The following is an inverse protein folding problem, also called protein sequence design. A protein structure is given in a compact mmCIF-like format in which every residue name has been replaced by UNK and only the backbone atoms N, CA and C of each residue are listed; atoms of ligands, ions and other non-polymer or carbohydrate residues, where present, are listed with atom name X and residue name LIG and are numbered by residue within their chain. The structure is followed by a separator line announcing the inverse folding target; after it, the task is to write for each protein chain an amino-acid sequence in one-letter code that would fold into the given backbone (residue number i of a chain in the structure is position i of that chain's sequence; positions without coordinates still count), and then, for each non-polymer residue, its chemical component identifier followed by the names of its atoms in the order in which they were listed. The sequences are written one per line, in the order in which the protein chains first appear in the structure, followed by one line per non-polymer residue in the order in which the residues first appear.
data_IF_051200921251
#
_entry.id   IF_051200921251
#
_cell.length_a   1.000
_cell.length_b   1.000
_cell.length_c   1.000
_cell.angle_alpha   90.00
_cell.angle_beta   90.00
_cell.angle_gamma   90.00
#
_symmetry.space_group_name_H-M   'P 1'
#
loop_
_entity.id
_entity.type
_entity.pdbx_description
1 polymer ?
#
# COMPACT_ATOMS: atom_id res chain seq x y z
N UNK A 1 4.07 1.37 -27.17
CA UNK A 1 4.60 1.99 -26.65
C UNK A 1 6.25 2.01 -26.42
N UNK A 2 6.40 3.52 -26.79
CA UNK A 2 8.09 3.97 -27.20
C UNK A 2 9.01 2.91 -26.17
N UNK A 3 9.84 2.61 -26.39
CA UNK A 3 11.16 2.24 -25.37
C UNK A 3 12.13 3.58 -25.50
N UNK A 4 11.37 4.42 -24.56
CA UNK A 4 12.33 5.52 -24.13
C UNK A 4 12.99 5.37 -23.09
N UNK A 5 14.56 5.41 -23.17
CA UNK A 5 15.37 5.51 -22.05
C UNK A 5 14.53 5.97 -20.39
N UNK A 6 14.42 5.53 -19.71
CA UNK A 6 13.52 6.18 -18.71
C UNK A 6 14.70 7.43 -17.98
N UNK A 7 15.78 7.42 -18.41
CA UNK A 7 17.15 8.41 -18.36
C UNK A 7 16.76 9.66 -19.10
N UNK A 8 16.36 9.53 -20.41
CA UNK A 8 16.15 10.32 -21.51
C UNK A 8 15.84 11.87 -21.05
N UNK A 9 16.55 12.86 -20.81
CA UNK A 9 16.51 13.88 -20.83
C UNK A 9 17.02 14.89 -19.41
N UNK A 10 17.94 14.02 -18.60
CA UNK A 10 18.14 13.83 -16.94
C UNK A 10 19.43 14.88 -17.30
N UNK A 11 19.84 16.58 -16.23
CA UNK A 11 21.09 16.79 -16.76
C UNK A 11 22.00 15.70 -16.54
N UNK A 12 23.17 16.19 -16.45
CA UNK A 12 24.39 15.56 -16.20
C UNK A 12 24.83 15.20 -14.31
N UNK A 13 24.57 16.59 -14.24
CA UNK A 13 24.96 17.02 -12.46
C UNK A 13 23.57 15.76 -11.96
N UNK A 14 22.19 16.12 -12.35
CA UNK A 14 21.16 15.35 -11.47
C UNK A 14 21.77 13.40 -11.68
N UNK A 15 22.51 13.39 -12.94
CA UNK A 15 22.66 11.83 -13.17
C UNK A 15 24.29 11.37 -12.31
N UNK A 16 25.18 12.27 -12.16
CA UNK A 16 26.05 12.18 -11.58
C UNK A 16 25.42 11.64 -9.83
N UNK A 17 24.58 12.60 -9.17
CA UNK A 17 24.17 12.51 -7.92
C UNK A 17 23.68 11.52 -7.89
N UNK A 18 22.63 10.31 -9.07
CA UNK A 18 22.23 9.38 -9.01
C UNK A 18 23.36 7.83 -8.98
N UNK A 19 24.51 8.10 -9.71
CA UNK A 19 25.62 7.41 -9.68
C UNK A 19 25.58 6.13 -8.37
N UNK A 20 25.76 6.85 -7.72
CA UNK A 20 26.04 5.92 -6.24
C UNK A 20 24.91 5.81 -5.83
N UNK A 21 23.88 5.85 -6.04
CA UNK A 21 22.71 5.03 -6.06
C UNK A 21 22.77 4.13 -7.14
N UNK A 22 23.01 3.96 -8.25
CA UNK A 22 23.02 2.99 -9.41
C UNK A 22 24.09 2.34 -9.29
N UNK A 23 25.35 2.63 -8.48
CA UNK A 23 26.65 1.88 -8.25
C UNK A 23 26.19 0.85 -6.71
N UNK A 24 25.30 1.18 -6.26
CA UNK A 24 25.30 0.48 -5.04
C UNK A 24 23.95 -0.24 -4.66
N UNK A 25 22.37 0.26 -5.41
CA UNK A 25 21.28 -0.17 -4.89
C UNK A 25 20.05 0.81 -5.35
N UNK A 26 18.89 -0.16 -6.67
CA UNK A 26 18.17 0.77 -7.73
C UNK A 26 17.18 1.55 -7.23
N UNK A 27 17.10 1.85 -6.01
CA UNK A 27 15.85 2.01 -4.98
C UNK A 27 15.95 3.30 -5.13
N UNK A 28 15.71 4.13 -5.77
CA UNK A 28 15.81 5.46 -5.79
C UNK A 28 13.78 5.93 -5.45
N UNK A 29 13.65 6.85 -4.05
CA UNK A 29 12.35 7.24 -3.79
C UNK A 29 12.42 8.49 -4.91
N UNK A 30 10.76 8.39 -5.58
CA UNK A 30 10.13 8.99 -6.26
C UNK A 30 9.86 10.80 -5.65
N UNK A 31 9.74 10.72 -4.15
CA UNK A 31 9.46 11.78 -3.36
C UNK A 31 10.50 13.36 -3.49
N UNK A 32 10.04 14.61 -3.18
CA UNK A 32 10.93 15.52 -3.19
C UNK A 32 11.81 15.70 -1.83
N UNK A 33 12.80 16.00 -2.19
CA UNK A 33 13.59 16.15 -0.83
C UNK A 33 13.37 17.10 -0.06
N UNK A 34 13.06 17.10 1.16
CA UNK A 34 13.03 18.28 2.21
C UNK A 34 14.12 19.28 2.11
N UNK A 35 13.74 20.84 2.24
CA UNK A 35 14.70 21.56 1.99
C UNK A 35 15.37 21.32 0.46
N UNK A 36 15.08 20.51 -0.59
CA UNK A 36 15.46 20.47 -2.17
C UNK A 36 14.46 20.05 -3.05
N UNK A 37 12.99 20.61 -3.34
CA UNK A 37 11.98 19.97 -3.71
C UNK A 37 12.23 19.64 -5.16
N UNK A 38 13.55 20.03 -6.32
CA UNK A 38 13.97 19.54 -7.43
C UNK A 38 14.75 18.19 -7.64
N UNK A 39 14.70 17.52 -6.08
CA UNK A 39 15.54 16.50 -5.87
C UNK A 39 14.84 15.30 -5.45
N UNK A 40 15.28 14.43 -5.76
CA UNK A 40 14.29 13.38 -4.74
C UNK A 40 14.98 12.94 -3.89
N UNK A 41 13.99 11.58 -3.10
CA UNK A 41 14.36 11.64 -1.46
C UNK A 41 15.71 10.66 -1.40
N UNK A 42 16.71 11.26 -0.45
CA UNK A 42 17.74 10.15 -0.61
C UNK A 42 17.68 9.15 0.44
N UNK A 43 16.77 9.38 1.46
CA UNK A 43 16.24 8.31 2.69
C UNK A 43 16.11 7.19 1.97
N UNK A 44 16.84 6.62 1.25
CA UNK A 44 16.32 5.40 0.96
C UNK A 44 16.24 4.20 1.51
N UNK A 45 16.60 4.10 2.97
CA UNK A 45 16.96 2.92 4.16
C UNK A 45 15.98 3.15 5.00
N UNK A 46 14.52 4.17 5.10
CA UNK A 46 14.12 4.58 6.41
C UNK A 46 12.73 4.68 5.55
N UNK A 47 11.68 3.87 6.32
CA UNK A 47 9.97 3.95 6.29
C UNK A 47 9.72 5.07 6.45
N UNK A 48 9.18 5.88 5.31
CA UNK A 48 7.93 6.99 5.16
C UNK A 48 6.59 6.91 4.25
N UNK A 49 6.11 8.19 4.59
CA UNK A 49 4.18 7.78 4.03
C UNK A 49 4.55 8.30 2.70
N UNK A 50 5.86 9.07 2.25
CA UNK A 50 5.91 9.51 0.65
C UNK A 50 6.62 8.28 -0.18
N UNK A 51 7.77 7.25 0.80
CA UNK A 51 8.18 6.06 -0.32
C UNK A 51 7.21 5.79 -1.03
N UNK A 52 6.99 5.91 -2.35
CA UNK A 52 6.37 5.62 -3.29
C UNK A 52 7.90 5.26 -3.81
N UNK A 53 8.45 3.74 -3.83
CA UNK A 53 8.90 2.93 -5.36
C UNK A 53 7.94 4.11 -6.20
N UNK A 54 8.70 4.15 -7.44
CA UNK A 54 8.75 4.99 -8.52
C UNK A 54 7.38 3.85 -8.96
N UNK A 55 7.59 2.93 -8.75
CA UNK A 55 6.85 1.73 -9.35
C UNK A 55 5.85 1.10 -8.33
N UNK A 56 5.80 1.17 -6.79
CA UNK A 56 4.85 0.77 -5.47
C UNK A 56 5.15 -0.57 -5.42
N UNK A 57 6.47 -0.65 -5.16
CA UNK A 57 6.64 -2.18 -3.95
C UNK A 57 7.64 -1.80 -2.68
N UNK A 58 7.74 -2.74 -1.99
CA UNK A 58 8.85 -3.19 -0.82
C UNK A 58 8.30 -4.38 -0.95
N UNK A 59 9.89 -5.22 -0.65
CA UNK A 59 9.86 -6.83 0.10
C UNK A 59 10.75 -6.46 1.11
N UNK A 60 10.10 -6.42 2.05
CA UNK A 60 11.49 -6.56 3.63
C UNK A 60 12.60 -7.61 3.79
N UNK A 61 12.25 -9.01 2.92
CA UNK A 61 12.52 -10.14 3.31
C UNK A 61 13.90 -10.75 2.31
N UNK A 62 14.11 -10.03 1.76
CA UNK A 62 15.71 -11.23 0.69
C UNK A 62 16.76 -9.99 0.30
N UNK A 63 17.16 -9.51 1.26
CA UNK A 63 18.48 -8.71 0.85
C UNK A 63 19.92 -9.39 -0.21
N UNK A 64 19.64 -10.83 -0.69
CA UNK A 64 20.75 -11.30 -1.72
C UNK A 64 20.13 -11.46 -2.77
N UNK A 65 18.87 -10.74 -3.48
CA UNK A 65 17.65 -10.20 -4.46
C UNK A 65 18.11 -9.21 -5.39
N UNK A 66 18.60 -8.60 -6.50
CA UNK A 66 18.50 -7.59 -7.13
C UNK A 66 17.29 -7.79 -7.37
N UNK A 67 16.78 -5.95 -6.79
CA UNK A 67 15.30 -5.60 -6.78
C UNK A 67 14.93 -5.60 -8.48
N UNK A 68 14.00 -6.35 -8.61
CA UNK A 68 13.19 -6.11 -10.46
C UNK A 68 12.46 -5.52 -9.93
N UNK A 69 12.11 -4.78 -10.80
CA UNK A 69 10.35 -4.08 -10.83
C UNK A 69 9.38 -4.82 -11.62
N UNK A 70 8.58 -5.02 -10.87
CA UNK A 70 6.82 -6.02 -10.86
C UNK A 70 6.63 -5.58 -11.97
N UNK A 71 6.15 -6.01 -13.18
CA UNK A 71 5.45 -5.48 -13.82
C UNK A 71 4.01 -5.75 -13.68
N UNK A 72 3.02 -5.00 -13.71
CA UNK A 72 1.64 -4.67 -13.99
C UNK A 72 1.15 -5.70 -14.89
N UNK A 73 0.11 -7.11 -14.36
CA UNK A 73 -0.57 -7.87 -15.17
C UNK A 73 -1.89 -6.82 -15.45
N UNK A 74 -1.85 -6.40 -16.68
CA UNK A 74 -3.04 -5.76 -17.87
C UNK A 74 -4.65 -6.31 -17.24
N UNK A 75 -5.39 -5.77 -16.82
CA UNK A 75 -6.88 -6.23 -17.00
C UNK A 75 -6.82 -5.84 -18.56
N UNK A 76 -7.92 -7.11 -19.22
CA UNK A 76 -8.33 -6.75 -20.16
C UNK A 76 -9.72 -7.57 -20.53
N UNK A 77 -10.78 -6.96 -20.82
CA UNK A 77 -11.99 -7.68 -21.06
C UNK A 77 -12.34 -8.61 -19.73
N UNK A 78 -12.32 -7.09 -18.59
CA UNK A 78 -12.64 -8.33 -17.42
C UNK A 78 -11.84 -9.30 -16.94
N UNK A 79 -10.62 -9.62 -17.79
CA UNK A 79 -9.25 -10.75 -16.98
C UNK A 79 -8.41 -10.07 -16.40
N UNK A 80 -7.46 -10.73 -16.05
CA UNK A 80 -5.87 -10.38 -15.65
C UNK A 80 -5.04 -11.80 -16.13
N UNK A 81 -3.83 -11.62 -16.85
CA UNK A 81 -3.31 -12.62 -17.28
C UNK A 81 -1.48 -12.53 -16.48
N UNK A 82 -1.86 -12.81 -15.07
CA UNK A 82 -0.56 -13.01 -14.04
C UNK A 82 0.49 -13.68 -14.73
N UNK A 83 2.02 -13.25 -14.77
CA UNK A 83 2.60 -14.73 -15.07
C UNK A 83 3.54 -14.65 -13.57
N UNK A 84 3.50 -16.36 -13.18
CA UNK A 84 3.57 -17.16 -12.55
C UNK A 84 5.16 -17.49 -12.54
N UNK A 85 5.71 -17.45 -11.09
CA UNK A 85 6.77 -18.13 -11.27
C UNK A 85 7.16 -19.87 -11.34
N UNK A 86 5.73 -20.08 -10.67
CA UNK A 86 6.03 -21.55 -10.38
C UNK A 86 4.81 -22.04 -11.58
N UNK A 87 4.19 -21.39 -11.88
CA UNK A 87 2.62 -22.27 -12.59
C UNK A 87 2.43 -21.71 -14.53
N UNK A 88 3.30 -20.85 -14.34
CA UNK A 88 3.64 -20.44 -16.05
C UNK A 88 2.11 -19.04 -15.65
N UNK A 89 1.85 -19.09 -17.01
CA UNK A 89 0.60 -17.71 -16.84
C UNK A 89 -0.58 -18.07 -16.94
N UNK A 90 -1.10 -17.24 -15.63
CA UNK A 90 -2.73 -17.84 -15.18
C UNK A 90 -3.12 -16.74 -15.63
N UNK A 91 -4.49 -17.07 -16.07
CA UNK A 91 -5.28 -16.24 -16.42
C UNK A 91 -7.05 -16.43 -15.21
N UNK A 92 -7.22 -15.16 -14.77
CA UNK A 92 -8.28 -14.88 -14.24
C UNK A 92 -9.57 -14.18 -14.29
N UNK A 93 -10.90 -14.15 -13.80
CA UNK A 93 -11.67 -13.18 -14.01
C UNK A 93 -11.52 -12.28 -13.21
N UNK A 94 -11.67 -10.84 -13.60
CA UNK A 94 -11.31 -9.72 -12.46
C UNK A 94 -12.67 -9.33 -12.19
N UNK A 95 -12.73 -9.58 -10.42
CA UNK A 95 -14.11 -8.63 -9.71
C UNK A 95 -14.09 -7.90 -9.71
N UNK A 96 -15.96 -7.13 -10.26
CA UNK A 96 -16.20 -5.65 -10.31
C UNK A 96 -15.62 -5.03 -9.02
N UNK A 97 -15.05 -5.37 -8.05
CA UNK A 97 -14.79 -4.68 -6.84
C UNK A 97 -13.60 -4.38 -6.63
N UNK A 98 -12.26 -5.69 -7.51
CA UNK A 98 -10.74 -5.15 -7.45
C UNK A 98 -10.95 -3.57 -8.50
N UNK A 99 -9.34 -3.12 -7.68
CA UNK A 99 -8.38 -2.17 -8.22
C UNK A 99 -7.96 -2.82 -9.64
N UNK A 100 -7.90 -4.09 -10.34
CA UNK A 100 -7.29 -4.23 -11.28
C UNK A 100 -5.33 -4.51 -11.18
N UNK A 101 -4.92 -4.48 -9.88
CA UNK A 101 -3.52 -4.14 -9.84
C UNK A 101 -2.87 -4.97 -9.16
N UNK A 102 -2.30 -6.02 -10.00
CA UNK A 102 -1.56 -7.02 -9.87
C UNK A 102 -0.16 -7.43 -10.40
N UNK A 103 0.39 -7.47 -9.01
CA UNK A 103 1.98 -7.97 -9.24
C UNK A 103 2.00 -9.21 -10.40
N UNK A 104 3.08 -8.92 -11.34
CA UNK A 104 3.69 -10.29 -11.84
C UNK A 104 5.02 -11.01 -11.75
N UNK A 105 5.41 -12.22 -11.44
CA UNK A 105 6.34 -13.07 -10.99
C UNK A 105 6.06 -13.78 -9.72
N UNK A 106 4.60 -13.70 -9.11
CA UNK A 106 3.87 -13.81 -8.08
C UNK A 106 4.04 -15.27 -8.04
N UNK A 107 4.09 -16.16 -6.99
CA UNK A 107 3.49 -17.50 -7.01
C UNK A 107 2.26 -17.30 -7.01
N UNK A 108 1.61 -18.54 -7.59
CA UNK A 108 0.33 -18.79 -8.15
C UNK A 108 -0.91 -18.99 -7.22
N UNK A 109 -0.51 -18.68 -6.03
CA UNK A 109 -1.20 -18.73 -4.65
C UNK A 109 -1.27 -17.31 -3.92
N UNK A 110 0.13 -16.57 -4.10
CA UNK A 110 -0.46 -15.39 -3.69
C UNK A 110 -0.92 -14.12 -5.03
N UNK A 111 -1.27 -14.74 -5.83
CA UNK A 111 -2.02 -13.97 -7.01
C UNK A 111 -3.77 -13.56 -6.09
N UNK A 112 -3.55 -12.28 -5.31
CA UNK A 112 -4.83 -11.79 -5.08
C UNK A 112 -5.50 -10.71 -5.63
N UNK A 113 -6.75 -10.61 -5.54
CA UNK A 113 -7.55 -9.60 -5.78
C UNK A 113 -7.45 -8.99 -4.56
N UNK A 114 -7.34 -7.43 -5.19
CA UNK A 114 -7.63 -6.14 -3.87
C UNK A 114 -8.51 -5.40 -3.99
N UNK A 115 -9.14 -4.94 -2.99
CA UNK A 115 -10.27 -3.93 -3.63
C UNK A 115 -10.02 -2.24 -3.13
N UNK A 116 -10.83 -0.97 -3.36
CA UNK A 116 -10.61 -0.06 -2.68
C UNK A 116 -10.05 -0.24 -1.31
N UNK A 117 -9.11 0.76 -0.94
CA UNK A 117 -8.95 1.12 0.35
C UNK A 117 -9.73 2.28 1.24
N UNK A 118 -10.01 2.38 2.04
CA UNK A 118 -10.91 2.95 2.79
C UNK A 118 -10.41 3.25 4.33
N UNK A 119 -9.33 4.41 4.46
CA UNK A 119 -9.15 5.10 5.60
C UNK A 119 -9.89 5.43 6.24
N UNK A 120 -9.89 5.38 7.85
CA UNK A 120 -10.43 6.68 8.56
C UNK A 120 -9.19 7.20 9.08
N UNK A 121 -9.43 8.49 9.08
CA UNK A 121 -8.38 9.59 9.93
C UNK A 121 -8.78 10.18 11.23
N UNK A 122 -8.09 10.77 12.11
CA UNK A 122 -8.24 11.60 12.79
C UNK A 122 -7.35 12.72 12.62
N UNK A 123 -8.05 14.01 12.69
CA UNK A 123 -7.66 15.10 12.70
C UNK A 123 -6.73 15.68 14.28
N UNK A 124 -5.60 15.64 14.23
CA UNK A 124 -4.50 15.91 15.53
C UNK A 124 -3.98 17.72 14.79
N UNK A 125 -3.80 18.68 16.05
CA UNK A 125 -3.42 19.94 16.08
C UNK A 125 -1.78 19.76 15.57
N UNK A 126 -1.29 18.58 16.24
CA UNK A 126 0.66 18.11 16.03
C UNK A 126 1.26 17.65 14.55
N UNK A 127 -0.15 16.85 14.19
CA UNK A 127 0.54 15.69 13.19
C UNK A 127 -0.72 16.34 12.19
N UNK A 128 -1.38 17.42 11.93
CA UNK A 128 -2.59 16.76 10.90
C UNK A 128 -3.29 15.43 11.20
N UNK A 129 -4.47 14.94 9.61
CA UNK A 129 -5.10 13.85 9.89
C UNK A 129 -3.71 12.64 10.06
N UNK A 130 -4.28 11.64 10.93
CA UNK A 130 -3.90 10.93 11.10
C UNK A 130 -4.35 9.58 10.78
N UNK A 131 -4.04 8.34 10.35
CA UNK A 131 -5.10 7.22 9.62
C UNK A 131 -4.54 6.60 10.53
N UNK A 132 -6.21 5.81 11.41
CA UNK A 132 -5.98 5.02 12.46
C UNK A 132 -6.69 3.43 12.21
N UNK A 133 -7.43 2.89 11.25
CA UNK A 133 -7.65 2.46 10.60
C UNK A 133 -8.02 2.35 9.14
N UNK A 134 -7.68 0.91 8.34
CA UNK A 134 -7.33 1.11 6.99
C UNK A 134 -8.85 -0.25 7.06
N UNK A 135 -9.46 -0.47 5.93
CA UNK A 135 -10.36 -1.62 5.41
C UNK A 135 -10.38 -1.68 4.06
N UNK A 136 -10.21 -2.73 3.60
CA UNK A 136 -10.60 -3.10 2.11
C UNK A 136 -10.76 -4.60 1.77
N UNK A 137 -11.40 -4.76 0.65
CA UNK A 137 -11.57 -6.13 0.18
C UNK A 137 -10.49 -7.06 -0.45
N UNK A 138 -10.36 -8.22 0.13
CA UNK A 138 -9.21 -9.57 -0.61
C UNK A 138 -9.58 -10.06 -1.06
N UNK A 139 -9.03 -10.90 -1.99
CA UNK A 139 -9.26 -12.52 -2.31
C UNK A 139 -8.17 -13.15 -2.90
N UNK A 140 -7.73 -14.13 -2.21
CA UNK A 140 -6.65 -15.40 -2.86
C UNK A 140 -7.43 -16.55 -4.13
N UNK A 141 -7.53 -15.86 -4.59
CA UNK A 141 -8.88 -17.16 -5.54
C UNK A 141 -7.58 -18.53 -5.29
N UNK A 142 -6.32 -18.83 -5.51
CA UNK A 142 -5.56 -20.29 -5.78
C UNK A 142 -5.15 -19.93 -3.99
N UNK A 143 -5.48 -19.56 -2.85
CA UNK A 143 -4.52 -19.37 -1.68
C UNK A 143 -5.12 -20.75 -1.25
N UNK A 144 -4.11 -22.03 -0.51
CA UNK A 144 -5.00 -23.34 0.02
C UNK A 144 -5.35 -23.25 0.95
N UNK A 145 -5.13 -22.06 1.55
CA UNK A 145 -5.93 -22.44 3.07
C UNK A 145 -7.24 -21.98 2.71
N UNK A 146 -7.91 -20.58 2.60
CA UNK A 146 -8.74 -20.05 2.07
C UNK A 146 -9.19 -18.95 1.01
N UNK A 147 -10.09 -19.04 -0.03
CA UNK A 147 -9.98 -18.07 -1.48
C UNK A 147 -11.27 -17.69 -1.82
N UNK A 148 -11.84 -17.44 -0.83
CA UNK A 148 -13.17 -16.63 -0.73
C UNK A 148 -12.83 -14.88 -0.19
N UNK A 149 -13.84 -13.95 -0.51
CA UNK A 149 -13.67 -12.59 -0.02
C UNK A 149 -13.58 -12.37 0.90
N UNK A 150 -12.81 -11.85 1.81
CA UNK A 150 -12.89 -11.33 2.95
C UNK A 150 -12.88 -9.68 3.27
N UNK A 151 -12.53 -9.11 4.13
CA UNK A 151 -12.30 -8.06 4.35
C UNK A 151 -10.45 -7.69 4.98
N UNK A 152 -10.31 -7.01 4.57
CA UNK A 152 -8.51 -6.98 5.31
C UNK A 152 -9.04 -5.59 6.34
N UNK A 153 -8.58 -5.76 7.28
CA UNK A 153 -8.66 -4.99 8.19
C UNK A 153 -7.52 -4.22 9.02
N UNK A 154 -6.87 -3.36 8.44
CA UNK A 154 -6.17 -2.01 9.21
C UNK A 154 -5.29 -1.59 9.98
N UNK A 155 -5.06 -2.33 11.52
CA UNK A 155 -4.90 -2.13 13.05
C UNK A 155 -3.56 -1.92 13.37
N UNK A 156 -3.05 -1.04 13.34
CA UNK A 156 -1.92 -0.48 13.73
C UNK A 156 -0.82 -0.96 12.30
N UNK A 157 0.13 -1.82 12.63
CA UNK A 157 1.27 -2.52 11.56
C UNK A 157 0.82 -3.60 11.48
N UNK A 158 -0.36 -4.73 11.89
CA UNK A 158 -1.09 -5.72 11.73
C UNK A 158 -2.45 -5.42 10.63
N UNK A 159 -2.79 -6.83 9.56
CA UNK A 159 -3.68 -7.16 8.93
C UNK A 159 -4.54 -8.54 9.79
N UNK A 160 -6.00 -8.20 9.65
CA UNK A 160 -6.98 -8.71 10.26
C UNK A 160 -7.86 -9.33 9.08
N UNK A 161 -7.88 -10.53 8.55
CA UNK A 161 -9.06 -10.89 7.87
C UNK A 161 -10.45 -11.27 8.54
N UNK A 162 -11.22 -10.09 8.06
CA UNK A 162 -12.99 -10.66 8.56
C UNK A 162 -13.72 -11.15 7.53
N UNK A 163 -14.43 -11.59 8.29
CA UNK A 163 -15.96 -12.54 7.07
C UNK A 163 -16.94 -11.06 7.33
N UNK A 164 -17.98 -11.16 6.79
CA UNK A 164 -18.98 -10.30 7.04
C UNK A 164 -19.80 -9.73 8.39
N UNK A 165 -20.10 -11.12 8.86
CA UNK A 165 -20.19 -10.74 10.31
C UNK A 165 -18.99 -10.21 11.15
N UNK A 166 -17.65 -10.69 10.71
CA UNK A 166 -16.68 -10.43 12.10
C UNK A 166 -16.97 -8.87 11.24
N UNK A 167 -16.72 -8.12 10.33
CA UNK A 167 -16.86 -6.44 9.64
C UNK A 167 -17.73 -5.80 10.55
N UNK A 168 -19.28 -6.61 9.96
CA UNK A 168 -20.35 -5.91 11.21
C UNK A 168 -19.76 -5.97 12.48
N UNK A 169 -19.12 -7.08 13.28
CA UNK A 169 -19.21 -6.63 14.50
C UNK A 169 -17.95 -5.62 14.99
N UNK A 170 -16.74 -5.67 14.29
CA UNK A 170 -15.88 -4.68 14.26
C UNK A 170 -16.71 -3.00 14.41
N UNK A 171 -17.41 -3.25 13.22
CA UNK A 171 -18.33 -1.58 13.18
C UNK A 171 -18.92 -0.78 14.26
N UNK A 172 -20.11 -2.26 14.95
CA UNK A 172 -20.63 -2.14 15.99
C UNK A 172 -19.63 -1.80 17.58
N UNK A 173 -18.46 -2.13 17.57
CA UNK A 173 -17.81 -1.49 18.43
C UNK A 173 -16.69 -0.28 18.36
N UNK A 174 -16.69 -0.02 16.93
CA UNK A 174 -16.05 1.29 16.65
C UNK A 174 -17.21 2.55 16.85
N UNK A 175 -18.68 2.24 16.73
CA UNK A 175 -19.76 3.23 17.06
C UNK A 175 -19.65 3.06 18.73
N UNK A 176 -19.63 2.05 19.38
CA UNK A 176 -19.52 2.11 21.02
C UNK A 176 -18.61 2.62 21.15
N UNK A 177 -17.25 2.81 20.81
CA UNK A 177 -15.60 3.46 20.75
C UNK A 177 -16.45 5.20 20.95
N UNK A 178 -16.64 5.30 19.68
CA UNK A 178 -17.10 6.92 19.45
C UNK A 178 -18.39 7.28 20.26
N UNK A 179 -19.04 6.74 21.24
CA UNK A 179 -19.89 7.07 22.04
C UNK A 179 -19.06 7.16 23.07
N UNK A 180 -18.68 6.14 23.09
CA UNK A 180 -17.73 6.94 24.69
C UNK A 180 -16.30 8.13 24.45
N UNK A 181 -16.06 8.53 23.35
CA UNK A 181 -14.96 9.05 22.69
C UNK A 181 -16.20 11.00 23.08
N UNK A 182 -17.20 10.49 22.80
CA UNK A 182 -17.89 11.71 22.86
C UNK A 182 -18.34 12.21 24.71
N UNK A 183 -18.47 11.04 25.20
CA UNK A 183 -19.44 11.38 27.00
C UNK A 183 -17.69 11.74 27.60
N UNK A 184 -16.19 11.48 27.25
CA UNK A 184 -14.93 11.89 27.45
C UNK A 184 -14.68 13.60 26.84
N UNK A 185 -15.43 13.54 25.59
CA UNK A 185 -14.76 15.36 25.39
C UNK A 185 -16.63 15.94 25.85
N UNK A 186 -17.44 15.38 27.05
CA UNK A 186 -18.05 16.33 28.06
C UNK A 186 -17.46 16.33 28.66
N UNK A 187 -16.94 15.72 29.21
CA UNK A 187 -16.41 15.56 30.53
C UNK A 187 -15.19 16.70 30.75
N UNK A 188 -14.43 16.16 29.44
CA UNK A 188 -13.03 17.34 29.34
C UNK A 188 -13.66 18.67 29.32
N UNK A 189 -14.99 19.00 28.46
CA UNK A 189 -15.18 20.20 28.39
C UNK A 189 -16.25 20.90 29.73
N UNK A 190 -15.92 20.16 30.59
CA UNK A 190 -16.58 20.75 32.00
C UNK A 190 -15.20 20.78 33.13
N UNK A 191 -14.00 19.92 33.09
CA UNK A 191 -13.44 20.63 33.29
C UNK A 191 -12.40 21.30 32.72
N UNK A 192 -12.30 22.02 31.46
CA UNK A 192 -11.49 23.18 30.53
C UNK A 192 -12.37 24.28 31.75
N UNK A 193 -13.80 23.95 31.80
CA UNK A 193 -14.36 26.01 32.15
C UNK A 193 -14.49 25.76 33.65
N UNK A 194 -13.40 24.88 34.51
CA UNK A 194 -13.31 25.26 36.24
C UNK A 194 -11.68 25.57 36.28
N UNK A 195 -11.07 25.49 35.20
CA UNK A 195 -9.49 26.15 35.07
C UNK A 195 -9.39 27.56 34.96
#
# INVERSE_FOLDING_TARGET
MTERDPLEGISPERLAWHQGALDGDPVVCAAPQPGKPDFPCVWNRSAHLEHRDVFGRTWRDYPEEPLRVARKAPVVDGMVTVQTGDHGPVRVAEPSWCTGIHATEAYREDIEHQGVEHDAEIPTPCHGPVPVLSVSLAQRPFSPIDGRVHALLQIDEDLHELNAAGLDTAADLLVEHAATLRKLARQLSVLEAQG
#
